data_IF_462060347404
#
_entry.id   IF_462060347404
#
_cell.length_a   1.000
_cell.length_b   1.000
_cell.length_c   1.000
_cell.angle_alpha   90.00
_cell.angle_beta   90.00
_cell.angle_gamma   90.00
#
_symmetry.space_group_name_H-M   'P 1'
#
loop_
_entity.id
_entity.type
_entity.pdbx_description
1 polymer ?
#
# COMPACT_ATOMS: atom_id res chain seq x y z
N UNK A 1 -0.79 26.32 9.11
CA UNK A 1 -1.48 25.61 10.03
C UNK A 1 -0.67 24.38 10.12
N UNK A 2 -0.50 23.92 11.47
CA UNK A 2 0.38 22.74 11.51
C UNK A 2 -0.48 21.38 11.28
N UNK A 3 0.63 21.06 10.35
CA UNK A 3 0.55 19.53 9.63
C UNK A 3 0.17 18.47 10.96
N UNK A 4 -0.89 17.70 10.63
CA UNK A 4 -1.03 16.78 11.70
C UNK A 4 -0.63 15.17 11.42
N UNK A 5 0.40 14.96 11.82
CA UNK A 5 1.09 13.68 11.48
C UNK A 5 0.70 13.13 12.57
N UNK A 6 -0.57 12.66 11.92
CA UNK A 6 -1.50 11.13 12.84
C UNK A 6 -0.16 10.25 12.54
N UNK A 7 0.64 9.92 13.40
CA UNK A 7 1.54 8.47 14.00
C UNK A 7 0.18 7.37 13.99
N UNK A 8 -0.66 6.76 13.86
CA UNK A 8 -1.17 5.13 14.00
C UNK A 8 -0.25 4.27 15.03
N UNK A 9 -0.95 3.92 15.60
CA UNK A 9 -0.19 3.40 16.78
C UNK A 9 0.40 1.97 15.90
N UNK A 10 2.01 2.02 16.21
CA UNK A 10 2.93 1.14 15.31
C UNK A 10 1.76 -0.51 15.76
N UNK A 11 1.42 -1.00 14.22
CA UNK A 11 0.75 -2.29 14.69
C UNK A 11 2.10 -3.56 14.32
N UNK A 12 2.08 -4.35 15.42
CA UNK A 12 2.94 -5.43 14.94
C UNK A 12 1.79 -6.30 13.89
N UNK A 13 1.99 -6.70 13.13
CA UNK A 13 2.26 -7.57 12.39
C UNK A 13 2.81 -8.62 12.16
N UNK A 14 2.61 -9.77 12.85
CA UNK A 14 3.71 -11.17 12.84
C UNK A 14 4.92 -10.85 13.43
N UNK A 15 5.22 -9.85 14.87
CA UNK A 15 6.55 -9.71 15.30
C UNK A 15 7.53 -8.87 14.65
N UNK A 16 6.40 -7.96 13.46
CA UNK A 16 7.83 -6.94 12.74
C UNK A 16 6.77 -5.53 13.13
N UNK A 17 8.12 -4.76 12.98
CA UNK A 17 7.48 -3.41 13.21
C UNK A 17 7.56 -2.59 11.90
N UNK A 18 6.43 -2.53 11.75
CA UNK A 18 6.22 -1.85 10.56
C UNK A 18 5.41 -0.30 10.53
N UNK A 19 6.26 0.74 10.13
CA UNK A 19 5.79 2.15 10.31
C UNK A 19 4.83 2.64 9.16
N UNK A 20 3.61 2.74 9.67
CA UNK A 20 2.63 3.50 8.70
C UNK A 20 2.72 4.78 8.58
N UNK A 21 3.03 5.86 7.84
CA UNK A 21 2.36 7.12 7.93
C UNK A 21 1.52 7.32 7.07
N UNK A 22 0.44 7.64 8.03
CA UNK A 22 -0.74 8.28 7.15
C UNK A 22 -0.87 9.67 6.72
N UNK A 23 -0.85 10.14 5.48
CA UNK A 23 -0.37 11.75 5.32
C UNK A 23 -1.34 11.71 4.51
N UNK A 24 -2.22 12.81 5.04
CA UNK A 24 -3.65 13.24 4.95
C UNK A 24 -3.44 15.05 4.01
N UNK A 25 -2.83 15.10 3.22
CA UNK A 25 -2.13 16.28 2.34
C UNK A 25 -3.70 17.21 1.70
N UNK A 26 -3.95 18.10 2.80
CA UNK A 26 -4.91 18.94 2.63
C UNK A 26 -4.78 19.65 1.33
N UNK A 27 -5.18 19.42 -0.34
CA UNK A 27 -5.41 19.96 -1.17
C UNK A 27 -5.92 21.48 -1.12
N UNK A 28 -5.30 22.46 -0.39
CA UNK A 28 -5.39 23.83 -1.29
C UNK A 28 -4.68 24.47 -2.27
N UNK A 29 -6.35 24.76 -3.10
CA UNK A 29 -6.26 25.23 -4.60
C UNK A 29 -4.78 25.74 -5.56
N UNK A 30 -4.24 25.03 -6.01
CA UNK A 30 -2.96 25.67 -7.10
C UNK A 30 -3.84 26.89 -8.32
N UNK A 31 -4.51 27.77 -7.64
CA UNK A 31 -4.89 28.52 -8.98
C UNK A 31 -4.57 30.17 -8.14
N UNK A 32 -3.58 30.68 -7.80
CA UNK A 32 -3.12 31.80 -8.04
C UNK A 32 -1.18 31.89 -7.46
N UNK A 33 -0.67 32.59 -8.39
CA UNK A 33 0.93 32.41 -7.50
C UNK A 33 1.16 33.14 -6.23
N UNK A 34 1.82 33.11 -5.73
CA UNK A 34 2.66 33.47 -5.12
C UNK A 34 3.36 32.96 -4.12
N UNK A 35 4.87 33.29 -3.51
CA UNK A 35 5.81 32.50 -2.82
C UNK A 35 6.00 33.35 -1.81
N UNK A 36 7.13 32.50 -0.43
CA UNK A 36 6.44 31.66 0.59
C UNK A 36 7.38 32.54 1.42
N UNK A 37 7.09 31.69 2.59
CA UNK A 37 7.67 32.16 4.38
C UNK A 37 7.59 30.81 4.93
N UNK A 38 8.64 30.54 6.04
CA UNK A 38 9.47 28.87 6.55
C UNK A 38 8.28 28.48 7.85
N UNK A 39 8.59 27.49 7.85
CA UNK A 39 7.93 26.59 8.94
C UNK A 39 9.29 25.81 9.71
N UNK A 40 9.20 26.05 11.31
CA UNK A 40 9.97 25.45 12.06
C UNK A 40 9.57 23.33 12.33
N UNK A 41 10.41 23.69 12.48
CA UNK A 41 10.66 21.64 12.45
C UNK A 41 10.21 21.49 14.43
N UNK A 42 9.17 20.43 14.20
CA UNK A 42 8.44 19.91 15.38
C UNK A 42 9.51 18.97 15.72
N UNK A 43 10.00 18.78 17.14
CA UNK A 43 10.37 17.79 17.88
C UNK A 43 9.16 16.68 18.43
N UNK A 44 9.23 15.32 18.60
CA UNK A 44 8.62 14.41 19.44
C UNK A 44 8.44 15.05 20.58
N UNK A 45 7.01 14.93 21.03
CA UNK A 45 7.21 14.79 22.71
C UNK A 45 6.22 13.98 22.74
N UNK A 46 6.72 12.69 24.00
CA UNK A 46 5.53 11.67 24.56
C UNK A 46 4.78 12.38 25.41
N UNK A 47 3.05 11.80 24.98
CA UNK A 47 1.76 12.43 26.22
C UNK A 47 0.87 11.59 26.31
N UNK A 48 1.07 10.50 27.74
CA UNK A 48 0.64 9.57 28.14
C UNK A 48 -1.21 9.56 28.28
N UNK A 49 -1.60 8.77 28.63
CA UNK A 49 -3.00 8.57 28.16
C UNK A 49 -3.83 9.39 29.77
N UNK A 50 -4.97 9.57 28.73
CA UNK A 50 -6.42 10.00 29.82
C UNK A 50 -7.62 9.87 29.11
N UNK A 51 -8.36 9.70 29.74
CA UNK A 51 -9.99 9.43 28.86
C UNK A 51 -10.67 10.74 28.93
N UNK A 52 -10.91 10.85 27.65
CA UNK A 52 -12.15 12.11 27.79
C UNK A 52 -13.62 11.57 26.40
N UNK A 53 -14.55 11.62 26.93
CA UNK A 53 -15.87 11.23 26.35
C UNK A 53 -15.98 11.94 25.11
N UNK A 54 -16.84 11.64 24.23
CA UNK A 54 -17.15 12.31 22.96
C UNK A 54 -18.10 12.87 23.16
N UNK A 55 -18.94 14.09 22.99
CA UNK A 55 -19.98 15.01 23.18
C UNK A 55 -20.05 15.15 22.00
N UNK A 56 -21.07 15.45 21.29
CA UNK A 56 -22.32 15.85 20.02
C UNK A 56 -22.46 17.01 20.23
N UNK A 57 -22.71 17.91 19.61
CA UNK A 57 -23.31 18.91 19.01
C UNK A 57 -23.38 18.87 17.66
N UNK A 58 -24.52 19.33 16.79
CA UNK A 58 -26.28 20.21 17.02
C UNK A 58 -25.67 21.16 15.76
N UNK A 59 -26.25 20.84 15.17
CA UNK A 59 -27.24 22.17 14.29
C UNK A 59 -28.11 21.82 13.28
N UNK A 60 -29.11 22.05 13.86
CA UNK A 60 -30.76 21.99 13.36
C UNK A 60 -30.41 23.27 11.74
N UNK A 61 -31.28 22.55 11.09
CA UNK A 61 -32.48 23.56 10.41
C UNK A 61 -33.13 22.69 9.77
N UNK A 62 -34.93 23.58 10.39
CA UNK A 62 -36.01 23.25 10.14
C UNK A 62 -36.39 24.04 9.18
N UNK A 63 -37.40 23.41 7.69
CA UNK A 63 -38.70 22.92 7.78
C UNK A 63 -38.90 23.06 6.04
N UNK A 64 -39.30 22.45 5.40
CA UNK A 64 -41.02 22.89 4.60
C UNK A 64 -41.54 21.11 3.82
N UNK A 65 -42.50 20.61 4.63
CA UNK A 65 -43.03 19.55 4.09
C UNK A 65 -43.57 19.51 2.51
N UNK A 66 -44.02 17.87 2.37
CA UNK A 66 -45.59 17.84 1.99
C UNK A 66 -45.52 16.26 1.64
N UNK A 67 -46.82 15.88 2.30
CA UNK A 67 -47.27 14.07 2.23
C UNK A 67 -47.48 13.29 1.42
N UNK A 68 -46.74 12.32 1.31
CA UNK A 68 -48.23 11.06 1.09
C UNK A 68 -47.36 9.70 1.60
N UNK A 69 -49.27 9.00 2.91
CA UNK A 69 -48.69 8.31 3.24
C UNK A 69 -48.86 6.75 2.43
N UNK A 70 -48.03 5.78 3.03
CA UNK A 70 -49.35 4.21 3.51
C UNK A 70 -48.72 3.47 4.21
N UNK A 71 -49.11 3.12 5.08
CA UNK A 71 -49.01 2.23 6.25
C UNK A 71 -49.61 0.69 5.84
N UNK A 72 -48.90 -0.31 6.12
CA UNK A 72 -49.16 -0.58 7.31
C UNK A 72 -48.61 -2.38 7.30
N UNK A 73 -47.86 -2.93 8.66
CA UNK A 73 -48.04 -3.10 9.43
C UNK A 73 -47.16 -3.84 10.44
N UNK A 74 -47.00 -3.59 11.78
CA UNK A 74 -46.25 -4.06 12.72
C UNK A 74 -47.03 -5.37 13.31
N UNK A 75 -46.60 -6.58 13.72
CA UNK A 75 -47.24 -7.58 14.95
C UNK A 75 -46.06 -7.85 15.57
N UNK A 76 -46.40 -7.79 16.86
CA UNK A 76 -45.77 -7.69 18.09
C UNK A 76 -45.49 -8.74 18.97
N UNK A 77 -43.83 -9.00 20.08
CA UNK A 77 -43.99 -9.23 20.89
C UNK A 77 -43.69 -11.49 20.65
N UNK A 78 -42.54 -11.93 21.12
CA UNK A 78 -42.47 -12.36 22.29
C UNK A 78 -41.22 -12.63 22.88
N UNK A 79 -41.03 -12.10 23.83
CA UNK A 79 -39.65 -12.09 24.68
C UNK A 79 -39.19 -13.52 25.45
N UNK A 80 -38.29 -14.23 25.12
CA UNK A 80 -37.03 -15.20 26.07
C UNK A 80 -36.33 -15.44 24.55
N UNK A 81 -35.02 -15.47 24.96
CA UNK A 81 -33.78 -16.05 25.65
C UNK A 81 -32.96 -14.55 25.94
N UNK A 82 -32.27 -14.71 27.32
CA UNK A 82 -31.32 -14.06 26.74
C UNK A 82 -29.87 -15.57 27.76
N UNK A 83 -29.55 -15.80 26.65
CA UNK A 83 -28.44 -16.95 26.76
C UNK A 83 -27.26 -16.38 25.66
N UNK A 84 -25.96 -15.92 26.71
CA UNK A 84 -24.13 -15.65 26.27
C UNK A 84 -24.09 -16.05 24.99
N UNK A 85 -23.44 -15.42 23.96
CA UNK A 85 -22.99 -15.88 22.71
C UNK A 85 -21.36 -15.29 23.48
N UNK A 86 -20.81 -16.72 23.95
CA UNK A 86 -19.01 -16.45 23.63
C UNK A 86 -18.61 -16.47 22.71
N UNK A 87 -18.28 -15.53 22.46
CA UNK A 87 -16.85 -15.45 21.34
C UNK A 87 -15.21 -16.06 21.40
N UNK A 88 -15.62 -17.42 21.13
CA UNK A 88 -14.58 -18.16 20.79
C UNK A 88 -14.32 -18.08 19.02
N UNK A 89 -13.16 -17.23 19.13
CA UNK A 89 -12.70 -17.35 17.57
C UNK A 89 -11.80 -18.33 17.60
N UNK A 90 -11.41 -18.99 16.80
CA UNK A 90 -10.38 -20.22 16.30
C UNK A 90 -9.01 -19.71 16.56
N UNK A 91 -8.56 -20.78 17.70
CA UNK A 91 -7.45 -21.01 17.65
C UNK A 91 -6.73 -20.49 16.30
N UNK A 92 -5.20 -19.73 16.97
CA UNK A 92 -4.28 -19.31 15.96
C UNK A 92 -3.40 -20.37 15.82
N UNK A 93 -3.05 -21.09 14.91
CA UNK A 93 -1.64 -22.04 14.67
C UNK A 93 -0.64 -21.31 14.74
N UNK A 94 0.18 -21.26 16.06
CA UNK A 94 1.18 -21.07 16.21
C UNK A 94 2.50 -21.73 15.70
N UNK A 95 2.59 -22.89 14.41
CA UNK A 95 3.01 -24.05 14.22
C UNK A 95 4.14 -22.92 13.04
N UNK A 96 3.71 -22.20 11.93
CA UNK A 96 4.51 -21.42 11.10
C UNK A 96 5.47 -21.22 11.72
N UNK A 97 7.06 -21.70 11.12
CA UNK A 97 8.27 -21.71 11.90
C UNK A 97 8.12 -19.81 11.64
N UNK A 98 8.50 -19.63 13.35
CA UNK A 98 9.34 -18.38 13.70
C UNK A 98 9.85 -17.76 12.36
N UNK A 99 10.33 -16.98 11.47
CA UNK A 99 11.40 -16.17 11.00
C UNK A 99 11.90 -15.43 11.86
N UNK A 100 13.29 -16.31 12.08
CA UNK A 100 14.03 -15.73 12.64
C UNK A 100 14.80 -14.48 12.16
N UNK A 101 14.31 -13.44 12.38
CA UNK A 101 14.46 -12.13 11.96
C UNK A 101 15.90 -12.22 13.07
N UNK A 102 17.20 -12.26 12.13
CA UNK A 102 18.66 -12.05 13.00
C UNK A 102 18.48 -10.76 13.22
N UNK A 103 18.53 -10.38 14.28
CA UNK A 103 18.56 -9.12 14.72
C UNK A 103 20.05 -8.60 14.25
N UNK A 104 20.11 -7.94 12.86
CA UNK A 104 21.20 -7.23 12.19
C UNK A 104 21.35 -5.78 12.99
N UNK A 105 22.70 -5.57 13.93
CA UNK A 105 22.62 -4.07 14.18
C UNK A 105 22.31 -2.83 13.06
N UNK A 106 21.40 -1.99 13.79
CA UNK A 106 20.45 -1.07 13.05
C UNK A 106 22.11 -0.59 11.88
N UNK A 107 21.94 -0.59 10.95
CA UNK A 107 22.91 0.29 9.83
C UNK A 107 22.27 1.72 9.60
N UNK A 108 23.34 2.14 10.16
CA UNK A 108 23.15 4.04 10.16
C UNK A 108 22.24 4.31 9.06
N UNK A 109 21.17 4.56 9.33
CA UNK A 109 20.44 5.24 8.28
C UNK A 109 20.69 6.14 6.84
N UNK A 110 20.17 6.00 5.65
CA UNK A 110 21.22 6.70 4.56
C UNK A 110 20.94 8.17 4.85
N UNK A 111 21.92 9.15 4.19
CA UNK A 111 21.63 10.42 4.46
C UNK A 111 20.83 11.19 3.35
N UNK A 112 19.45 11.74 3.63
CA UNK A 112 18.28 12.81 2.70
C UNK A 112 18.63 13.84 3.46
N UNK A 113 18.11 14.87 2.20
CA UNK A 113 18.19 16.25 2.28
C UNK A 113 16.56 16.87 2.70
N UNK A 114 16.42 18.10 3.57
CA UNK A 114 15.16 18.56 3.29
C UNK A 114 14.93 19.41 2.07
N UNK A 115 16.00 19.68 1.53
CA UNK A 115 16.32 20.96 0.22
C UNK A 115 16.66 19.90 -1.17
N UNK A 116 15.78 20.29 -2.35
CA UNK A 116 16.54 19.63 -2.96
C UNK A 116 18.29 19.86 -3.57
N UNK A 117 19.13 18.79 -3.58
CA UNK A 117 20.49 18.64 -3.77
C UNK A 117 20.57 18.42 -5.17
N UNK A 118 20.03 17.40 -5.66
CA UNK A 118 20.77 16.63 -6.84
C UNK A 118 19.74 16.90 -8.08
N UNK A 119 20.64 17.06 -9.13
CA UNK A 119 19.96 16.60 -10.25
C UNK A 119 19.58 15.10 -10.78
N UNK A 120 18.53 15.14 -11.67
CA UNK A 120 17.73 13.41 -11.92
C UNK A 120 18.60 12.44 -12.82
N UNK A 121 18.99 11.40 -12.63
CA UNK A 121 18.86 10.74 -13.75
C UNK A 121 17.54 9.74 -13.85
N UNK A 122 17.12 9.87 -14.84
CA UNK A 122 16.05 9.05 -15.44
C UNK A 122 16.03 7.83 -15.96
N UNK A 123 15.57 6.71 -15.34
CA UNK A 123 15.41 5.70 -16.07
C UNK A 123 14.11 4.85 -16.16
N UNK A 124 13.76 5.18 -17.41
CA UNK A 124 12.24 4.85 -18.18
C UNK A 124 11.72 3.89 -18.63
N UNK A 125 10.41 2.88 -18.43
CA UNK A 125 10.04 1.62 -19.17
C UNK A 125 11.12 0.26 -19.31
N UNK A 126 11.42 0.26 -17.31
CA UNK A 126 12.44 -0.71 -16.90
C UNK A 126 11.27 -1.79 -16.75
N UNK A 127 11.43 -3.13 -17.48
CA UNK A 127 10.83 -4.41 -17.08
C UNK A 127 11.73 -4.73 -15.50
N UNK A 128 10.30 -4.87 -14.36
CA UNK A 128 10.64 -5.46 -13.63
C UNK A 128 10.44 -7.01 -13.10
N UNK A 129 9.10 -6.98 -14.22
CA UNK A 129 8.82 -8.54 -13.63
C UNK A 129 7.73 -9.24 -15.60
N UNK A 130 6.93 -10.14 -15.17
CA UNK A 130 6.09 -10.15 -16.14
C UNK A 130 4.97 -10.51 -15.68
N UNK A 131 3.69 -10.64 -16.49
CA UNK A 131 2.86 -11.22 -15.87
C UNK A 131 1.70 -11.82 -16.63
N UNK A 132 1.38 -12.81 -16.00
CA UNK A 132 0.29 -14.05 -17.17
C UNK A 132 -0.97 -13.09 -16.93
N UNK A 133 -1.95 -13.46 -18.23
CA UNK A 133 -3.19 -12.21 -18.59
C UNK A 133 -3.84 -12.98 -19.62
N UNK A 134 -5.48 -12.96 -18.74
CA UNK A 134 -6.08 -13.51 -19.32
C UNK A 134 -7.28 -12.91 -19.33
N UNK A 135 -8.91 -12.91 -20.17
CA UNK A 135 -9.94 -12.61 -20.93
C UNK A 135 -10.73 -13.34 -18.93
N UNK A 136 -10.34 -14.18 -18.60
CA UNK A 136 -10.66 -14.66 -17.02
C UNK A 136 -10.02 -15.25 -16.64
N UNK A 137 -10.66 -15.01 -14.93
CA UNK A 137 -10.02 -15.09 -13.50
C UNK A 137 -9.53 -16.27 -13.29
N UNK A 138 -8.08 -16.64 -12.77
CA UNK A 138 -8.07 -18.39 -12.92
C UNK A 138 -7.32 -18.86 -13.96
N UNK A 139 -7.18 -18.38 -15.40
CA UNK A 139 -6.20 -19.06 -16.20
C UNK A 139 -5.02 -18.70 -16.23
N UNK A 140 -4.87 -20.31 -16.63
CA UNK A 140 -3.16 -20.68 -15.96
C UNK A 140 -2.29 -20.71 -17.86
N UNK A 141 -3.37 -20.13 -18.82
CA UNK A 141 -2.67 -19.73 -20.10
C UNK A 141 -3.06 -18.95 -20.64
N UNK A 142 -2.47 -18.21 -21.24
CA UNK A 142 -2.64 -17.04 -21.44
C UNK A 142 -1.49 -15.91 -22.49
N UNK A 143 -1.79 -14.72 -22.38
CA UNK A 143 -0.89 -13.45 -22.78
C UNK A 143 0.01 -13.30 -21.69
N UNK A 144 1.38 -12.70 -22.03
CA UNK A 144 2.12 -12.54 -20.90
C UNK A 144 2.37 -10.87 -21.32
N UNK A 145 2.03 -9.75 -20.11
CA UNK A 145 1.91 -8.28 -20.45
C UNK A 145 3.37 -8.17 -19.76
N UNK A 146 4.52 -7.20 -20.00
CA UNK A 146 5.73 -6.75 -18.97
C UNK A 146 5.41 -5.83 -18.25
N UNK A 147 5.55 -5.98 -16.81
CA UNK A 147 5.47 -4.71 -15.59
C UNK A 147 6.69 -4.02 -15.54
N UNK A 148 6.32 -2.88 -15.72
CA UNK A 148 7.24 -2.00 -15.74
C UNK A 148 7.21 -0.62 -14.72
N UNK A 149 8.41 -0.55 -14.63
CA UNK A 149 8.66 0.88 -13.15
C UNK A 149 9.58 1.95 -14.58
N UNK A 150 9.19 3.26 -14.22
CA UNK A 150 10.25 4.72 -14.39
C UNK A 150 10.49 4.38 -12.68
N UNK A 151 11.83 5.07 -12.84
CA UNK A 151 12.92 5.30 -12.20
C UNK A 151 14.02 6.91 -11.77
N UNK A 152 14.09 7.25 -10.69
CA UNK A 152 14.50 8.50 -10.82
C UNK A 152 15.83 8.50 -9.65
N UNK A 153 16.97 8.81 -9.93
CA UNK A 153 18.26 8.42 -9.05
C UNK A 153 18.88 10.15 -9.01
N UNK A 154 19.67 10.42 -7.54
CA UNK A 154 20.47 11.44 -7.49
C UNK A 154 21.86 11.49 -8.84
N UNK A 155 22.10 12.52 -9.29
CA UNK A 155 23.53 12.44 -10.16
C UNK A 155 24.45 12.85 -9.18
N UNK A 156 25.54 12.39 -9.48
CA UNK A 156 26.68 13.28 -8.80
C UNK A 156 27.03 12.58 -7.51
N UNK A 157 26.46 11.61 -7.45
CA UNK A 157 26.75 10.85 -6.08
C UNK A 157 28.19 10.22 -5.41
N UNK A 158 27.91 10.32 -4.41
CA UNK A 158 29.37 9.65 -3.82
C UNK A 158 29.84 8.34 -3.51
N UNK A 159 28.70 7.80 -4.23
CA UNK A 159 28.64 6.37 -4.20
C UNK A 159 28.03 5.35 -3.20
N UNK A 160 27.45 6.67 -1.98
CA UNK A 160 27.14 5.76 -0.38
C UNK A 160 25.45 5.30 -1.04
N UNK A 161 24.96 4.49 -0.39
CA UNK A 161 23.86 3.60 -0.68
C UNK A 161 22.63 4.90 0.51
N UNK A 162 22.09 4.66 -0.79
CA UNK A 162 20.71 5.77 -0.61
C UNK A 162 19.24 4.78 -0.20
N UNK A 163 18.50 5.11 0.61
CA UNK A 163 16.74 5.15 0.61
C UNK A 163 15.96 4.88 -0.40
N UNK A 164 15.42 3.95 -0.37
CA UNK A 164 14.48 3.64 -1.78
C UNK A 164 12.98 3.78 -1.61
N UNK A 165 12.05 4.62 -2.46
CA UNK A 165 10.83 5.04 -2.64
C UNK A 165 10.38 4.10 -3.82
N UNK A 166 9.17 3.61 -3.75
CA UNK A 166 8.32 2.77 -4.37
C UNK A 166 7.01 3.49 -4.24
N UNK A 167 6.62 3.93 -5.22
CA UNK A 167 5.59 4.52 -5.82
C UNK A 167 4.30 3.60 -6.51
N UNK A 168 2.79 3.84 -5.94
CA UNK A 168 2.16 3.07 -6.89
C UNK A 168 0.86 4.22 -7.27
N UNK A 169 0.61 3.89 -8.62
CA UNK A 169 -0.19 4.63 -9.06
C UNK A 169 -2.01 4.01 -8.05
N UNK A 170 -2.61 4.93 -8.24
CA UNK A 170 -4.48 4.73 -7.78
C UNK A 170 -5.25 4.16 -9.10
N UNK A 171 -6.62 4.20 -9.28
CA UNK A 171 -7.30 4.06 -10.31
C UNK A 171 -8.18 2.75 -10.16
N UNK A 172 -8.32 2.82 -8.82
CA UNK A 172 -9.75 1.84 -8.80
C UNK A 172 -9.45 0.14 -8.56
N UNK A 173 -8.10 -0.04 -9.64
CA UNK A 173 -7.38 -1.28 -10.11
C UNK A 173 -7.97 -1.38 -11.81
N UNK A 174 -8.40 -0.04 -11.88
CA UNK A 174 -9.22 -0.46 -13.39
C UNK A 174 -8.11 0.69 -14.36
N UNK A 175 -7.54 1.56 -13.89
CA UNK A 175 -7.01 2.12 -14.37
C UNK A 175 -5.79 2.89 -14.20
N UNK A 176 -4.72 3.62 -15.03
CA UNK A 176 -3.59 4.36 -14.09
C UNK A 176 -2.76 3.55 -14.83
N UNK A 177 -1.12 4.31 -14.91
CA UNK A 177 0.23 3.43 -15.13
C UNK A 177 1.29 4.16 -14.17
N UNK A 178 2.08 3.55 -14.17
CA UNK A 178 3.74 4.59 -13.80
C UNK A 178 4.24 6.06 -13.92
N UNK A 179 3.76 6.59 -15.29
CA UNK A 179 3.01 7.99 -15.49
C UNK A 179 2.13 8.78 -15.14
N UNK A 180 1.40 8.54 -13.80
CA UNK A 180 0.65 9.12 -13.41
C UNK A 180 1.71 10.56 -12.65
N UNK A 181 1.35 11.71 -13.43
CA UNK A 181 2.00 13.02 -13.13
C UNK A 181 2.28 13.30 -11.63
N UNK A 182 1.34 12.98 -10.87
CA UNK A 182 1.17 13.34 -9.49
C UNK A 182 2.14 12.34 -9.01
N UNK A 183 2.32 10.74 -8.72
CA UNK A 183 3.00 9.82 -8.71
C UNK A 183 4.18 10.23 -9.10
N UNK A 184 4.76 10.64 -10.45
CA UNK A 184 6.21 11.19 -10.83
C UNK A 184 6.64 12.67 -10.32
N UNK A 185 5.50 13.17 -10.10
CA UNK A 185 5.92 14.24 -9.31
C UNK A 185 6.69 14.33 -7.94
N UNK A 186 6.00 13.19 -7.15
CA UNK A 186 6.20 12.80 -5.07
C UNK A 186 7.58 11.82 -5.92
N UNK A 187 8.06 11.23 -6.63
CA UNK A 187 9.57 10.69 -6.92
C UNK A 187 10.12 11.42 -7.46
N UNK A 188 10.03 12.65 -8.19
CA UNK A 188 11.26 13.51 -8.39
C UNK A 188 11.42 14.31 -7.14
N UNK A 189 10.65 14.90 -6.53
CA UNK A 189 10.75 15.90 -5.24
C UNK A 189 11.65 14.50 -4.27
N UNK A 190 11.44 13.37 -4.04
CA UNK A 190 12.33 12.33 -3.03
C UNK A 190 13.44 12.18 -3.58
N UNK A 191 13.68 12.05 -4.98
CA UNK A 191 14.81 11.82 -5.26
C UNK A 191 15.46 12.48 -5.29
N UNK A 192 15.35 14.15 -5.95
CA UNK A 192 16.25 15.39 -5.48
C UNK A 192 16.78 15.65 -4.51
N UNK A 193 16.36 15.05 -3.42
CA UNK A 193 16.21 14.64 -1.89
C UNK A 193 17.31 13.86 -1.45
N UNK A 194 17.86 12.90 -2.19
CA UNK A 194 18.58 11.98 -2.30
C UNK A 194 18.18 10.54 -2.14
N UNK A 195 17.09 10.55 -2.24
CA UNK A 195 16.42 9.24 -2.35
C UNK A 195 16.58 8.65 -3.93
N UNK A 196 16.55 7.13 -4.08
CA UNK A 196 16.27 6.29 -5.43
C UNK A 196 14.54 6.62 -5.57
N UNK A 197 13.91 6.95 -6.17
CA UNK A 197 12.37 6.96 -6.39
C UNK A 197 11.70 5.96 -7.44
N UNK A 198 11.46 5.09 -7.47
CA UNK A 198 10.30 4.19 -8.85
C UNK A 198 8.80 4.30 -8.54
N UNK A 199 8.41 4.88 -9.53
CA UNK A 199 7.37 4.47 -9.84
C UNK A 199 6.66 3.50 -10.46
N UNK A 200 5.52 2.62 -10.33
CA UNK A 200 5.29 0.77 -11.03
C UNK A 200 3.81 1.02 -11.95
N UNK A 201 4.15 0.66 -12.79
CA UNK A 201 3.25 -0.16 -13.55
C UNK A 201 2.56 -1.82 -12.50
N UNK A 202 0.83 -1.61 -12.42
CA UNK A 202 0.92 -3.41 -11.81
C UNK A 202 -0.70 -3.39 -13.11
N UNK A 203 -0.46 -4.61 -12.82
CA UNK A 203 -1.87 -5.56 -13.85
C UNK A 203 -3.24 -4.96 -13.34
N UNK A 204 -3.90 -4.54 -14.03
CA UNK A 204 -5.15 -3.49 -13.85
C UNK A 204 -6.47 -4.73 -13.76
N UNK A 205 -7.50 -4.74 -13.70
CA UNK A 205 -8.97 -5.45 -14.06
C UNK A 205 -9.18 -5.83 -15.62
N UNK A 206 -8.75 -4.85 -16.54
CA UNK A 206 -8.77 -5.42 -17.97
C UNK A 206 -7.45 -6.22 -18.35
N UNK A 207 -6.82 -6.69 -17.32
CA UNK A 207 -5.61 -7.23 -17.51
C UNK A 207 -5.66 -8.90 -16.80
N UNK A 208 -6.42 -9.44 -16.44
CA UNK A 208 -7.17 -11.01 -15.20
C UNK A 208 -6.37 -11.88 -15.65
N UNK A 209 -6.00 -12.15 -14.48
CA UNK A 209 -5.11 -13.32 -14.34
C UNK A 209 -5.03 -14.36 -13.77
N UNK A 210 -4.17 -15.66 -13.19
CA UNK A 210 -4.28 -16.36 -12.03
C UNK A 210 -4.17 -15.74 -10.82
N UNK A 211 -4.86 -16.40 -10.07
CA UNK A 211 -5.26 -15.82 -8.42
C UNK A 211 -5.56 -17.25 -8.04
N UNK A 212 -4.85 -17.71 -6.29
CA UNK A 212 -4.89 -18.31 -5.70
C UNK A 212 -6.43 -18.76 -5.20
N UNK A 213 -6.89 -20.00 -5.22
CA UNK A 213 -8.66 -20.48 -4.82
C UNK A 213 -9.26 -20.14 -4.13
N UNK A 214 -8.79 -19.65 -2.91
CA UNK A 214 -9.17 -18.80 -1.77
C UNK A 214 -9.58 -17.00 -2.35
N UNK A 215 -8.91 -16.67 -3.30
CA UNK A 215 -9.77 -15.32 -3.36
C UNK A 215 -10.74 -15.03 -4.35
N UNK A 216 -11.35 -16.62 -4.94
CA UNK A 216 -12.50 -16.75 -5.61
C UNK A 216 -13.93 -16.30 -3.96
N UNK A 217 -13.74 -16.86 -3.06
CA UNK A 217 -14.17 -17.45 -2.06
C UNK A 217 -14.13 -16.06 -1.53
N UNK A 218 -13.28 -15.07 -1.04
CA UNK A 218 -13.07 -13.54 -0.89
C UNK A 218 -13.80 -12.65 -1.17
N UNK A 219 -13.96 -12.89 -3.15
CA UNK A 219 -14.14 -11.90 -4.01
C UNK A 219 -16.22 -12.52 -4.18
N UNK A 220 -16.52 -13.21 -3.56
CA UNK A 220 -17.76 -13.42 -4.05
C UNK A 220 -18.85 -12.69 -2.75
N UNK A 221 -18.33 -12.29 -1.86
CA UNK A 221 -19.16 -11.63 -0.92
C UNK A 221 -18.84 -10.29 -1.05
N UNK A 222 -18.02 -9.91 -2.14
CA UNK A 222 -18.14 -8.54 -2.33
C UNK A 222 -19.18 -8.31 -3.38
N UNK A 223 -19.48 -6.69 -3.20
CA UNK A 223 -20.07 -5.84 -4.31
C UNK A 223 -19.51 -5.85 -5.87
N UNK A 224 -18.61 -5.71 -5.30
CA UNK A 224 -17.33 -5.81 -6.88
C UNK A 224 -15.97 -6.45 -6.81
N UNK A 225 -16.72 -8.72 -7.37
CA UNK A 225 -15.81 -9.50 -7.31
C UNK A 225 -14.28 -9.30 -7.56
N UNK A 226 -14.44 -8.82 -9.24
CA UNK A 226 -13.17 -8.45 -9.93
C UNK A 226 -12.34 -7.43 -9.57
N UNK A 227 -12.70 -6.52 -8.65
CA UNK A 227 -11.89 -5.65 -8.37
C UNK A 227 -11.22 -6.52 -6.74
N UNK A 228 -11.96 -7.19 -5.89
CA UNK A 228 -11.10 -8.20 -5.39
C UNK A 228 -10.39 -8.93 -5.40
N UNK A 229 -10.74 -9.27 -6.70
CA UNK A 229 -9.63 -10.00 -7.29
C UNK A 229 -7.97 -9.60 -8.10
N UNK A 230 -8.57 -7.84 -8.36
CA UNK A 230 -7.47 -7.20 -9.16
C UNK A 230 -6.56 -7.09 -8.32
N UNK A 231 -7.04 -6.83 -6.66
CA UNK A 231 -5.76 -6.90 -5.35
C UNK A 231 -5.03 -7.49 -5.27
N UNK A 232 -5.69 -8.12 -5.47
CA UNK A 232 -4.37 -9.63 -5.70
C UNK A 232 -2.65 -9.29 -6.77
N UNK A 233 -3.42 -9.41 -7.93
CA UNK A 233 -2.46 -9.13 -8.92
C UNK A 233 -1.73 -7.92 -8.33
N UNK A 234 -2.63 -6.69 -8.02
CA UNK A 234 -1.87 -5.61 -7.78
C UNK A 234 -0.50 -5.75 -6.71
N UNK A 235 -1.01 -6.78 -5.58
CA UNK A 235 -0.11 -6.56 -4.48
C UNK A 235 1.06 -7.50 -4.75
N UNK A 236 0.88 -8.69 -5.30
CA UNK A 236 1.79 -9.53 -6.35
C UNK A 236 2.65 -8.56 -7.03
N UNK A 237 2.28 -8.04 -8.02
CA UNK A 237 2.95 -7.07 -9.04
C UNK A 237 4.02 -5.97 -8.69
N UNK A 238 3.47 -5.55 -7.06
CA UNK A 238 4.29 -4.44 -6.49
C UNK A 238 5.05 -5.28 -5.42
N UNK A 239 4.97 -6.75 -5.18
CA UNK A 239 6.16 -7.74 -4.43
C UNK A 239 7.21 -7.69 -5.45
N UNK A 240 6.40 -8.29 -6.65
CA UNK A 240 8.00 -8.83 -7.40
C UNK A 240 8.72 -7.44 -8.13
N UNK A 241 8.23 -6.07 -7.53
CA UNK A 241 8.99 -4.82 -7.60
C UNK A 241 9.77 -4.48 -7.08
N UNK A 242 9.20 -4.39 -5.57
CA UNK A 242 9.97 -4.36 -4.52
C UNK A 242 11.06 -5.22 -4.25
N UNK A 243 11.04 -6.67 -4.96
CA UNK A 243 11.89 -8.07 -5.17
C UNK A 243 12.95 -7.37 -6.28
N UNK A 244 12.46 -6.98 -7.50
CA UNK A 244 13.75 -6.43 -8.38
C UNK A 244 14.24 -5.18 -7.90
N UNK A 245 14.13 -4.51 -7.08
CA UNK A 245 14.84 -3.27 -6.53
C UNK A 245 15.78 -3.64 -5.73
N UNK A 246 15.54 -4.75 -4.99
CA UNK A 246 16.45 -5.49 -4.19
C UNK A 246 17.30 -6.43 -4.79
N UNK A 247 16.69 -6.73 -5.54
CA UNK A 247 18.00 -7.97 -6.68
C UNK A 247 18.90 -6.75 -7.13
N UNK A 248 18.70 -5.34 -7.65
CA UNK A 248 19.37 -4.69 -8.38
C UNK A 248 19.85 -3.37 -7.21
N UNK A 249 19.92 -3.62 -5.83
CA UNK A 249 19.95 -2.62 -4.74
C UNK A 249 21.52 -1.88 -5.52
N UNK A 250 22.71 -2.57 -5.59
CA UNK A 250 23.83 -2.26 -6.25
C UNK A 250 24.10 -1.91 -7.18
N UNK A 251 23.63 -2.26 -8.37
CA UNK A 251 23.66 -1.30 -9.59
C UNK A 251 23.07 -0.10 -9.28
N UNK A 252 22.01 0.44 -8.52
CA UNK A 252 21.10 1.94 -7.94
C UNK A 252 21.24 2.23 -7.14
N UNK A 253 22.66 1.90 -6.22
CA UNK A 253 23.15 2.73 -4.69
C UNK A 253 21.81 2.66 -4.01
N UNK A 254 21.21 1.63 -3.91
CA UNK A 254 19.89 1.51 -2.91
C UNK A 254 20.24 0.66 -1.76
N UNK A 255 20.14 1.31 -0.60
CA UNK A 255 20.03 0.03 0.45
C UNK A 255 18.68 -0.51 0.94
N UNK A 256 18.92 -1.90 0.85
CA UNK A 256 17.95 -2.78 0.99
C UNK A 256 17.52 -2.80 2.43
N UNK A 257 17.76 -2.58 3.05
CA UNK A 257 17.48 -2.29 4.53
C UNK A 257 16.36 -0.82 4.79
N UNK A 258 16.58 0.02 3.86
CA UNK A 258 15.74 1.14 3.72
C UNK A 258 14.88 1.83 2.65
N UNK A 259 13.55 0.39 2.40
CA UNK A 259 12.72 0.76 0.75
C UNK A 259 11.49 1.34 1.67
N UNK A 260 10.98 2.23 1.51
CA UNK A 260 9.37 2.82 1.57
C UNK A 260 8.48 2.18 0.58
N UNK A 261 7.21 1.99 0.59
CA UNK A 261 6.49 1.80 -0.16
C UNK A 261 5.01 2.98 -0.31
N UNK A 262 4.85 3.57 -1.30
CA UNK A 262 3.06 4.56 -0.72
C UNK A 262 2.70 4.75 -2.20
N UNK A 263 1.32 5.27 -1.96
CA UNK A 263 0.14 5.31 -3.23
C UNK A 263 -1.09 5.96 -2.38
N UNK A 264 -1.65 6.78 -4.02
CA UNK A 264 -2.97 6.97 -4.05
C UNK A 264 -4.18 6.01 -3.65
N UNK A 265 -4.69 5.96 -3.03
CA UNK A 265 -6.52 5.01 -2.91
C UNK A 265 -6.05 3.47 -3.50
N UNK A 266 -6.53 2.98 -4.53
CA UNK A 266 -5.95 1.42 -4.79
C UNK A 266 -4.52 1.53 -5.10
N UNK A 267 -3.40 2.57 -4.99
CA UNK A 267 -2.22 2.69 -4.73
C UNK A 267 -1.90 2.59 -3.56
N UNK A 268 -2.60 3.02 -2.65
CA UNK A 268 -2.26 2.83 -0.91
C UNK A 268 -2.86 1.68 -0.68
N UNK A 269 -3.69 1.15 -0.91
CA UNK A 269 -3.90 -0.83 -0.70
C UNK A 269 -2.75 -1.33 -1.11
N UNK A 270 -2.23 -1.46 -2.35
CA UNK A 270 -1.54 -2.06 -2.93
C UNK A 270 -0.08 -2.00 -2.05
N UNK A 271 0.09 -0.41 -1.91
CA UNK A 271 1.38 -0.73 -1.26
C UNK A 271 1.25 -1.39 0.00
N UNK A 272 0.44 -1.32 1.09
CA UNK A 272 -0.02 -1.28 2.22
C UNK A 272 -0.17 -3.09 2.18
N UNK A 273 -0.69 -3.89 1.17
CA UNK A 273 -1.00 -4.83 0.71
C UNK A 273 0.84 -5.57 0.85
N UNK A 274 1.61 -5.06 0.16
CA UNK A 274 2.58 -5.01 -0.31
C UNK A 274 3.92 -5.02 0.74
N UNK A 275 3.39 -4.13 1.59
CA UNK A 275 4.27 -3.90 3.03
C UNK A 275 4.09 -4.70 4.17
N UNK A 276 3.16 -5.19 4.06
CA UNK A 276 2.74 -6.23 5.30
C UNK A 276 2.72 -7.45 5.42
N UNK A 277 3.01 -7.96 4.12
CA UNK A 277 3.25 -9.34 3.80
C UNK A 277 4.46 -9.71 3.97
N UNK A 278 4.21 -10.79 4.68
CA UNK A 278 5.45 -12.00 4.79
C UNK A 278 6.49 -11.81 3.33
N UNK A 279 7.92 -12.41 3.34
CA UNK A 279 8.77 -12.53 3.00
C UNK A 279 8.52 -13.51 1.60
N UNK A 280 7.40 -14.73 2.18
CA UNK A 280 7.18 -15.73 1.44
C UNK A 280 5.64 -15.78 0.45
N UNK A 281 5.43 -14.57 1.00
CA UNK A 281 3.69 -14.66 0.37
C UNK A 281 4.48 -14.36 -1.43
N UNK A 282 2.99 -14.85 -2.20
CA UNK A 282 2.77 -14.28 -3.14
C UNK A 282 4.25 -15.06 -4.24
N UNK A 283 4.47 -16.41 -3.57
CA UNK A 283 5.95 -16.90 -4.27
C UNK A 283 5.35 -18.66 -4.71
N UNK A 284 4.56 -18.43 -3.81
CA UNK A 284 4.12 -20.34 -4.09
C UNK A 284 3.03 -20.70 -4.02
N UNK A 285 1.99 -19.44 -3.83
CA UNK A 285 0.22 -19.67 -3.80
C UNK A 285 0.19 -20.05 -5.03
N UNK A 286 0.63 -20.25 -6.18
CA UNK A 286 0.50 -20.77 -7.36
C UNK A 286 2.09 -21.07 -7.69
N UNK A 287 1.27 -22.86 -8.59
CA UNK A 287 2.76 -23.02 -9.16
C UNK A 287 3.38 -22.89 -10.58
N UNK A 288 4.58 -23.22 -10.83
CA UNK A 288 5.19 -22.46 -12.27
C UNK A 288 4.31 -23.10 -13.43
N UNK A 289 3.62 -24.12 -12.98
CA UNK A 289 2.31 -24.20 -14.09
C UNK A 289 1.29 -24.09 -14.29
N UNK A 290 0.24 -23.07 -12.84
CA UNK A 290 -0.36 -22.46 -12.69
C UNK A 290 -0.03 -20.97 -13.62
N UNK A 291 1.02 -20.51 -13.11
CA UNK A 291 1.38 -18.93 -13.32
C UNK A 291 3.08 -19.47 -13.98
N UNK A 292 3.66 -19.17 -15.19
CA UNK A 292 5.18 -19.28 -15.65
C UNK A 292 5.69 -18.24 -15.43
N UNK A 293 4.95 -17.14 -14.89
CA UNK A 293 5.75 -15.62 -15.03
C UNK A 293 6.02 -15.16 -13.90
N UNK A 294 5.96 -16.26 -12.38
CA UNK A 294 6.55 -16.24 -10.90
C UNK A 294 8.10 -16.32 -11.10
N UNK A 295 8.40 -16.95 -11.85
CA UNK A 295 10.07 -17.16 -11.97
C UNK A 295 10.77 -15.93 -12.70
N UNK A 296 10.03 -14.64 -13.28
CA UNK A 296 10.38 -13.64 -13.48
C UNK A 296 10.18 -12.40 -12.27
N UNK A 297 9.50 -12.87 -11.37
CA UNK A 297 9.31 -11.79 -9.87
C UNK A 297 10.33 -11.73 -9.48
N UNK A 298 11.51 -12.10 -9.01
CA UNK A 298 12.93 -12.27 -8.47
C UNK A 298 12.51 -13.43 -7.11
N UNK A 299 11.80 -14.18 -7.42
CA UNK A 299 11.33 -15.50 -6.83
C UNK A 299 12.64 -15.51 -5.19
N UNK A 300 13.94 -15.92 -5.42
CA UNK A 300 14.88 -15.89 -4.67
C UNK A 300 15.70 -14.65 -3.66
N UNK A 301 15.23 -13.35 -4.24
CA UNK A 301 15.19 -12.20 -3.66
C UNK A 301 14.20 -11.96 -2.03
N UNK A 302 14.96 -12.04 -0.80
CA UNK A 302 14.24 -11.61 0.36
C UNK A 302 14.06 -10.12 0.24
N UNK A 303 13.14 -9.15 0.48
CA UNK A 303 12.40 -7.76 0.54
C UNK A 303 11.85 -7.38 1.95
N UNK A 304 11.79 -6.90 2.08
CA UNK A 304 11.36 -6.41 3.49
C UNK A 304 10.48 -4.46 2.96
N UNK A 305 9.94 -4.17 3.74
CA UNK A 305 9.02 -2.16 3.68
C UNK A 305 9.19 -1.82 5.44
N UNK A 306 10.58 -0.91 5.20
CA UNK A 306 10.79 -0.06 6.24
C UNK A 306 9.51 0.87 6.69
N UNK A 307 8.91 1.41 5.88
CA UNK A 307 7.92 2.55 5.80
C UNK A 307 6.47 1.96 4.46
N UNK A 308 5.50 2.67 5.33
CA UNK A 308 4.62 2.84 4.09
C UNK A 308 3.89 4.34 4.33
N UNK A 309 3.99 5.19 3.35
CA UNK A 309 3.28 6.18 2.84
C UNK A 309 2.10 6.48 2.25
N UNK A 310 0.65 6.15 2.98
CA UNK A 310 -1.09 6.15 3.17
C UNK A 310 -1.32 7.81 2.43
N UNK A 311 -1.44 7.52 0.60
CA UNK A 311 -2.37 8.45 0.52
C UNK A 311 -3.78 8.33 0.27
N UNK A 312 -4.65 8.35 1.16
CA UNK A 312 -6.38 8.40 0.95
C UNK A 312 -6.42 6.64 1.11
N UNK A 313 -5.64 5.89 1.17
CA UNK A 313 -5.83 4.44 1.26
C UNK A 313 -7.64 4.50 2.09
N UNK A 314 -8.41 4.06 2.45
CA UNK A 314 -9.44 3.44 3.11
C UNK A 314 -9.49 3.07 4.23
N UNK A 315 -9.93 3.39 5.44
CA UNK A 315 -9.38 2.46 6.84
C UNK A 315 -9.84 1.46 7.04
N UNK A 316 -10.91 0.53 6.24
CA UNK A 316 -10.92 -0.63 5.87
C UNK A 316 -9.84 -1.94 5.50
N UNK A 317 -8.59 -1.18 5.44
CA UNK A 317 -7.42 -1.95 5.10
C UNK A 317 -6.98 -2.92 5.89
N UNK A 318 -7.01 -2.63 7.38
CA UNK A 318 -6.61 -3.86 8.09
C UNK A 318 -7.48 -5.30 8.07
N UNK A 319 -8.84 -4.85 8.03
CA UNK A 319 -9.93 -6.03 7.97
C UNK A 319 -9.88 -7.18 6.82
N UNK A 320 -9.06 -6.28 5.90
CA UNK A 320 -8.92 -7.22 4.34
C UNK A 320 -7.58 -8.09 4.68
N UNK A 321 -6.64 -7.55 5.19
CA UNK A 321 -5.22 -8.52 5.16
C UNK A 321 -6.03 -9.15 6.27
N UNK A 322 -6.27 -9.66 6.87
CA UNK A 322 -6.75 -10.89 8.28
C UNK A 322 -7.43 -12.29 7.38
N UNK A 323 -7.78 -11.73 6.38
CA UNK A 323 -9.04 -12.98 5.26
C UNK A 323 -8.15 -13.50 4.72
#
# INVERSE_FOLDING_TARGET
MSELVQVAKTPRWGGRLIRVALLVLGLMSACSGQSPEPYSAATSVDVGESDVAADAASSQDTLVSKDSTSAASADSLTSEDTAARVDTAPAIDTSAPADVGVDVAPTPAPTVFKTAKFKLKETLAVTYAKGLTDANWGAKTGTTTELQLDMWEPQGTDGSLRPALIMIHGGGFKSGTRKNGAIVNICKFFAARGWVSASISYRLLGSKGPIPAGWNTVAAGSKSPDQVRAMYLAARDARAALRWLTANAAKYNVDPNHIAMGGGSAGAYTAIAAGVSFAGDYLDELSDTQDPTLKTTNPNTSASVSAILDFWGGASIPNILEA
#
